data_IF_151621007085
#
_entry.id   IF_151621007085
#
_cell.length_a   1.000
_cell.length_b   1.000
_cell.length_c   1.000
_cell.angle_alpha   90.00
_cell.angle_beta   90.00
_cell.angle_gamma   90.00
#
_symmetry.space_group_name_H-M   'P 1'
#
loop_
_entity.id
_entity.type
_entity.pdbx_description
1 polymer ?
#
# COMPACT_ATOMS: atom_id res chain seq x y z
N UNK A 1 -11.77 0.06 -7.26
CA UNK A 1 -11.54 1.11 -8.19
C UNK A 1 -12.34 2.35 -7.06
N UNK A 2 -13.68 2.47 -6.74
CA UNK A 2 -14.09 3.56 -6.21
C UNK A 2 -12.43 4.46 -5.32
N UNK A 3 -11.95 3.61 -4.96
CA UNK A 3 -10.56 4.67 -4.14
C UNK A 3 -9.56 4.80 -5.42
N UNK A 4 -9.84 4.61 -6.21
CA UNK A 4 -8.61 4.80 -7.56
C UNK A 4 -7.84 3.78 -7.82
N UNK A 5 -7.91 2.62 -7.17
CA UNK A 5 -7.19 1.52 -7.56
C UNK A 5 -7.08 0.55 -8.87
N UNK A 6 -6.20 0.83 -9.51
CA UNK A 6 -6.04 0.25 -10.90
C UNK A 6 -5.52 -1.17 -10.85
N UNK A 7 -4.53 -1.67 -9.98
CA UNK A 7 -3.54 -2.84 -10.04
C UNK A 7 -3.81 -3.17 -8.53
N UNK A 8 -3.47 -4.95 -8.35
CA UNK A 8 -3.37 -5.72 -7.39
C UNK A 8 -2.57 -6.40 -7.00
N UNK A 9 -1.13 -6.65 -6.44
CA UNK A 9 -0.41 -7.75 -6.05
C UNK A 9 -0.95 -8.67 -5.05
N UNK A 10 -1.08 -10.05 -5.54
CA UNK A 10 -1.35 -11.11 -4.87
C UNK A 10 -0.52 -11.79 -3.64
N UNK A 11 -0.39 -10.65 -2.40
CA UNK A 11 0.05 -11.28 -1.28
C UNK A 11 -0.47 -12.74 -0.58
N UNK A 12 0.67 -13.60 -0.51
CA UNK A 12 1.88 -14.05 -0.99
C UNK A 12 2.36 -15.50 -1.13
N UNK A 13 1.58 -15.38 -2.12
CA UNK A 13 0.64 -16.88 -2.95
C UNK A 13 -0.28 -16.82 -4.34
N UNK A 14 0.07 -17.44 -4.80
CA UNK A 14 -0.72 -17.92 -6.09
C UNK A 14 -2.61 -17.39 -6.04
N UNK A 15 -3.14 -16.58 -6.97
CA UNK A 15 -4.59 -16.54 -6.68
C UNK A 15 -5.50 -17.82 -6.77
N UNK A 16 -6.45 -16.94 -6.57
CA UNK A 16 -7.95 -18.25 -6.90
C UNK A 16 -8.05 -17.63 -8.23
N UNK A 17 -8.19 -18.72 -9.32
CA UNK A 17 -8.84 -18.22 -10.36
C UNK A 17 -9.95 -17.19 -10.34
N UNK A 18 -10.51 -17.30 -9.81
CA UNK A 18 -12.31 -16.44 -10.32
C UNK A 18 -11.45 -15.14 -9.71
N UNK A 19 -10.23 -14.51 -8.97
CA UNK A 19 -9.72 -13.13 -9.11
C UNK A 19 -9.25 -12.79 -10.16
N UNK A 20 -8.76 -13.79 -11.34
CA UNK A 20 -7.95 -13.42 -12.36
C UNK A 20 -8.93 -13.00 -13.29
N UNK A 21 -10.65 -13.87 -13.37
CA UNK A 21 -11.30 -13.45 -14.18
C UNK A 21 -12.07 -12.53 -14.05
N UNK A 22 -12.15 -11.92 -12.45
CA UNK A 22 -12.82 -10.75 -12.09
C UNK A 22 -11.78 -9.79 -12.37
N UNK A 23 -10.40 -9.77 -12.37
CA UNK A 23 -9.70 -8.64 -12.51
C UNK A 23 -9.68 -8.15 -14.20
N UNK A 24 -9.91 -9.45 -15.18
CA UNK A 24 -9.97 -9.43 -16.53
C UNK A 24 -11.15 -8.39 -16.91
N UNK A 25 -12.71 -8.73 -16.22
CA UNK A 25 -13.45 -8.02 -16.68
C UNK A 25 -13.98 -6.68 -15.57
N UNK A 26 -13.14 -6.36 -14.99
CA UNK A 26 -13.20 -4.78 -14.29
C UNK A 26 -11.98 -4.41 -14.67
N UNK A 27 -10.80 -4.73 -15.68
CA UNK A 27 -10.12 -3.98 -15.57
C UNK A 27 -8.85 -3.44 -14.63
N UNK A 28 -9.14 -4.55 -14.05
CA UNK A 28 -7.72 -4.12 -12.87
C UNK A 28 -6.35 -5.20 -13.01
N UNK A 29 -5.35 -4.69 -12.93
CA UNK A 29 -3.68 -5.16 -13.24
C UNK A 29 -3.40 -5.98 -11.99
N UNK A 30 -2.88 -7.37 -12.53
CA UNK A 30 -2.07 -8.23 -11.48
C UNK A 30 -1.04 -8.10 -11.63
N UNK A 31 -0.56 -8.29 -10.34
CA UNK A 31 0.87 -8.49 -10.26
C UNK A 31 0.74 -9.94 -9.17
N UNK A 32 1.14 -11.32 -10.18
CA UNK A 32 0.89 -13.11 -9.89
C UNK A 32 1.86 -13.21 -8.85
N UNK A 33 1.83 -12.97 -7.61
CA UNK A 33 2.71 -13.68 -6.91
C UNK A 33 2.52 -15.16 -6.37
N UNK A 34 4.02 -16.08 -6.27
CA UNK A 34 3.70 -17.55 -6.21
C UNK A 34 4.51 -17.79 -4.74
N UNK A 35 5.73 -16.93 -3.89
CA UNK A 35 6.34 -17.43 -3.21
C UNK A 35 6.66 -15.89 -2.24
N UNK A 36 6.32 -16.80 -0.57
CA UNK A 36 6.76 -16.32 0.76
C UNK A 36 7.99 -16.80 1.17
N UNK A 37 8.46 -17.63 0.79
CA UNK A 37 9.93 -18.50 0.92
C UNK A 37 10.52 -18.87 0.50
N UNK A 38 11.41 -19.15 -0.16
CA UNK A 38 12.59 -19.79 -1.13
C UNK A 38 12.47 -21.64 -0.12
N UNK A 39 14.23 -21.93 -0.32
CA UNK A 39 14.33 -22.87 0.40
C UNK A 39 15.08 -22.37 2.08
N UNK A 40 15.35 -20.81 2.24
CA UNK A 40 14.94 -20.09 4.03
C UNK A 40 14.05 -20.15 4.46
N UNK A 41 13.69 -20.72 5.29
CA UNK A 41 12.44 -20.71 6.04
C UNK A 41 12.29 -19.45 6.94
N UNK A 42 11.60 -18.99 6.89
CA UNK A 42 11.27 -16.94 7.76
C UNK A 42 10.15 -18.03 9.26
N UNK A 43 9.58 -19.51 9.26
CA UNK A 43 9.17 -19.78 10.41
C UNK A 43 9.16 -21.11 10.22
N UNK A 44 9.04 -22.32 11.62
CA UNK A 44 9.72 -22.90 11.57
C UNK A 44 9.00 -24.27 10.42
N UNK A 45 7.80 -23.89 10.27
CA UNK A 45 6.51 -24.96 9.66
C UNK A 45 6.34 -24.13 8.50
N UNK A 46 6.88 -23.73 7.78
CA UNK A 46 6.50 -22.94 6.24
C UNK A 46 6.86 -23.34 5.43
N UNK A 47 6.29 -22.94 4.08
CA UNK A 47 6.51 -23.90 2.79
C UNK A 47 8.33 -24.19 2.53
N UNK A 48 8.78 -23.83 2.77
CA UNK A 48 10.55 -23.94 2.36
C UNK A 48 10.67 -25.25 2.66
N UNK A 49 10.25 -25.84 3.50
CA UNK A 49 10.77 -27.29 3.44
C UNK A 49 10.11 -27.99 2.39
N UNK A 50 9.12 -27.87 2.02
CA UNK A 50 8.70 -28.56 0.72
C UNK A 50 9.59 -27.76 -0.88
N UNK A 51 9.87 -26.52 -0.87
CA UNK A 51 10.06 -25.66 -1.79
C UNK A 51 10.95 -26.31 -2.59
N UNK A 52 12.14 -26.86 -2.33
CA UNK A 52 13.07 -27.54 -3.29
C UNK A 52 12.39 -28.52 -4.27
N UNK A 53 11.61 -29.37 -3.52
CA UNK A 53 10.87 -30.32 -4.88
C UNK A 53 9.85 -30.04 -4.92
N UNK A 54 9.10 -28.98 -5.10
CA UNK A 54 7.60 -28.90 -5.54
C UNK A 54 7.83 -27.34 -6.50
N UNK A 55 8.84 -26.76 -6.13
CA UNK A 55 8.26 -25.56 -7.21
C UNK A 55 8.56 -25.48 -8.71
N UNK A 56 8.82 -26.26 -9.51
CA UNK A 56 8.70 -26.92 -10.46
C UNK A 56 7.46 -27.31 -10.93
N UNK A 57 6.56 -27.78 -10.50
CA UNK A 57 5.43 -28.77 -10.06
C UNK A 57 4.24 -27.09 -9.69
N UNK A 58 4.49 -26.18 -9.10
CA UNK A 58 4.05 -25.08 -8.91
C UNK A 58 3.65 -24.08 -9.71
N UNK A 59 4.87 -23.39 -9.93
CA UNK A 59 4.89 -22.95 -11.25
C UNK A 59 4.62 -23.31 -12.47
N UNK A 60 4.70 -24.35 -12.62
CA UNK A 60 3.92 -25.13 -13.67
C UNK A 60 2.29 -25.03 -13.43
N UNK A 61 1.92 -25.07 -12.89
CA UNK A 61 0.05 -24.98 -12.30
C UNK A 61 0.33 -23.69 -12.45
N UNK A 62 0.65 -22.55 -12.35
CA UNK A 62 0.60 -21.23 -12.12
C UNK A 62 0.91 -20.61 -13.38
N UNK A 63 1.65 -20.39 -13.99
CA UNK A 63 1.83 -20.02 -15.14
C UNK A 63 1.29 -20.37 -16.35
N UNK A 64 0.84 -22.01 -16.56
CA UNK A 64 0.08 -22.32 -17.45
C UNK A 64 -1.56 -22.03 -17.29
N UNK A 65 -2.09 -21.81 -15.59
CA UNK A 65 -2.86 -21.26 -15.40
C UNK A 65 -3.24 -20.29 -16.04
N UNK A 66 -2.82 -18.82 -15.72
CA UNK A 66 -3.25 -17.42 -15.28
C UNK A 66 -2.56 -16.84 -16.73
N UNK A 67 -1.30 -17.34 -17.58
CA UNK A 67 -0.38 -17.00 -18.77
C UNK A 67 -1.26 -16.08 -19.87
N UNK A 68 -2.43 -16.13 -19.99
CA UNK A 68 -3.33 -15.83 -21.06
C UNK A 68 -4.43 -15.02 -20.05
N UNK A 69 -4.61 -14.27 -19.07
CA UNK A 69 -5.43 -13.49 -18.49
C UNK A 69 -5.02 -12.28 -18.74
N UNK A 70 -5.72 -11.37 -19.73
CA UNK A 70 -5.13 -9.62 -20.07
C UNK A 70 -4.72 -8.72 -19.17
N UNK A 71 -5.11 -9.26 -17.93
CA UNK A 71 -5.02 -8.72 -16.10
C UNK A 71 -3.83 -8.86 -16.01
N UNK A 72 -3.08 -9.42 -16.12
CA UNK A 72 -1.54 -10.13 -15.80
C UNK A 72 -0.61 -8.87 -16.24
N UNK A 73 0.10 -8.53 -15.20
CA UNK A 73 1.41 -7.48 -16.18
C UNK A 73 3.00 -8.62 -15.45
N UNK A 74 2.63 -8.82 -14.26
CA UNK A 74 3.90 -9.11 -13.42
C UNK A 74 3.53 -10.31 -13.10
N UNK A 75 4.65 -11.06 -13.40
CA UNK A 75 5.05 -12.87 -12.23
C UNK A 75 6.00 -12.34 -11.00
N UNK A 76 5.43 -12.44 -9.69
CA UNK A 76 6.37 -12.73 -8.79
C UNK A 76 6.64 -13.44 -8.08
N UNK A 77 8.32 -13.74 -8.43
CA UNK A 77 8.66 -14.94 -7.87
C UNK A 77 8.77 -15.15 -6.81
N UNK A 78 9.06 -14.46 -5.87
CA UNK A 78 9.24 -14.33 -3.96
C UNK A 78 8.56 -12.87 -3.32
N UNK A 79 8.48 -12.94 -2.30
CA UNK A 79 7.99 -11.78 -1.11
C UNK A 79 9.32 -11.80 0.00
N UNK A 80 10.31 -11.00 0.29
CA UNK A 80 10.98 -10.54 1.42
C UNK A 80 12.00 -12.21 1.73
N UNK A 81 12.38 -12.80 0.50
CA UNK A 81 13.19 -13.59 0.71
C UNK A 81 14.09 -13.82 1.01
N UNK A 82 14.67 -14.77 2.37
CA UNK A 82 16.19 -14.64 2.98
C UNK A 82 16.79 -15.62 2.30
N UNK A 83 16.87 -16.36 1.34
CA UNK A 83 18.05 -16.39 0.60
C UNK A 83 18.39 -15.22 -0.26
N UNK A 84 17.37 -14.53 -0.93
CA UNK A 84 18.20 -12.80 -1.74
C UNK A 84 19.07 -12.55 -0.92
N UNK A 85 19.51 -12.39 0.25
CA UNK A 85 19.99 -11.33 1.09
C UNK A 85 21.60 -12.47 1.89
N UNK A 86 21.20 -13.36 2.50
CA UNK A 86 21.58 -14.35 3.08
C UNK A 86 22.99 -14.66 2.28
N UNK A 87 22.87 -14.85 1.36
CA UNK A 87 23.82 -15.79 0.11
C UNK A 87 23.87 -15.68 -1.32
N UNK A 88 25.09 -15.97 -1.52
CA UNK A 88 24.83 -16.08 -3.61
C UNK A 88 23.83 -16.66 -3.83
N UNK A 89 23.48 -17.95 -3.05
CA UNK A 89 22.51 -19.11 -3.49
C UNK A 89 20.88 -18.11 -4.34
N UNK A 90 20.56 -17.01 -3.27
CA UNK A 90 19.63 -16.45 -3.96
C UNK A 90 19.51 -15.99 -5.32
N UNK A 91 20.93 -15.68 -6.02
CA UNK A 91 21.19 -15.25 -7.38
C UNK A 91 21.10 -16.57 -7.67
N UNK A 92 20.84 -17.85 -7.84
CA UNK A 92 20.75 -19.28 -8.18
C UNK A 92 19.06 -19.70 -7.96
N UNK A 93 18.55 -19.47 -7.31
CA UNK A 93 17.38 -19.46 -6.79
C UNK A 93 16.45 -18.40 -8.28
N UNK A 94 17.01 -17.27 -7.84
CA UNK A 94 16.38 -16.21 -8.68
C UNK A 94 16.26 -16.83 -10.64
N UNK A 95 17.48 -17.67 -10.98
CA UNK A 95 17.72 -17.71 -11.97
C UNK A 95 16.48 -18.86 -12.68
N UNK A 96 16.83 -19.99 -11.75
CA UNK A 96 15.95 -21.23 -11.88
C UNK A 96 14.03 -20.75 -12.04
N UNK A 97 14.09 -19.74 -11.07
CA UNK A 97 12.87 -19.23 -10.72
C UNK A 97 12.14 -18.79 -12.19
N UNK A 98 13.08 -17.99 -12.61
CA UNK A 98 13.20 -17.25 -13.81
C UNK A 98 12.65 -18.45 -15.30
N UNK A 99 13.75 -19.03 -15.48
CA UNK A 99 13.68 -20.11 -16.19
C UNK A 99 12.11 -20.69 -16.28
N UNK A 100 12.13 -21.59 -15.25
CA UNK A 100 11.08 -21.93 -15.01
C UNK A 100 9.61 -21.42 -15.97
N UNK A 101 9.47 -19.84 -14.81
CA UNK A 101 8.50 -19.35 -15.30
C UNK A 101 8.72 -18.70 -17.49
N UNK A 102 9.49 -18.58 -17.69
CA UNK A 102 9.75 -18.78 -19.05
C UNK A 102 9.18 -19.97 -20.05
N UNK A 103 9.64 -20.85 -19.01
CA UNK A 103 9.54 -22.02 -19.90
C UNK A 103 7.62 -22.39 -19.89
N UNK A 104 7.14 -21.94 -19.12
CA UNK A 104 5.59 -22.32 -19.15
C UNK A 104 5.13 -21.03 -19.99
N UNK A 105 5.96 -19.89 -19.92
CA UNK A 105 5.25 -18.62 -21.15
C UNK A 105 6.04 -17.73 -21.73
N UNK A 106 6.27 -19.05 -22.60
CA UNK A 106 7.44 -18.90 -23.66
C UNK A 106 7.31 -17.39 -24.90
N UNK A 107 6.03 -16.86 -24.53
CA UNK A 107 5.72 -15.75 -25.22
C UNK A 107 6.03 -14.07 -24.25
N UNK A 108 6.12 -15.07 -22.95
CA UNK A 108 6.48 -13.55 -21.82
C UNK A 108 5.00 -12.55 -21.82
N UNK A 109 4.01 -13.11 -21.72
CA UNK A 109 3.29 -12.09 -21.87
C UNK A 109 2.88 -11.16 -20.75
N UNK A 110 4.20 -11.71 -19.37
CA UNK A 110 4.55 -10.82 -18.48
C UNK A 110 5.67 -10.81 -18.11
N UNK A 111 6.59 -9.82 -17.23
CA UNK A 111 7.18 -9.80 -16.95
C UNK A 111 7.84 -10.28 -15.77
N UNK A 112 9.15 -10.37 -15.30
CA UNK A 112 9.27 -11.12 -14.12
C UNK A 112 9.53 -10.24 -13.03
N UNK A 113 9.54 -10.25 -11.86
CA UNK A 113 9.62 -9.13 -10.05
C UNK A 113 9.66 -10.13 -9.63
N UNK A 114 10.74 -9.48 -8.42
CA UNK A 114 10.49 -9.82 -7.12
C UNK A 114 10.47 -8.41 -6.25
N UNK A 115 9.61 -8.85 -4.90
CA UNK A 115 9.11 -8.17 -3.90
C UNK A 115 10.23 -7.88 -2.66
N UNK A 116 11.10 -7.09 -2.53
CA UNK A 116 12.04 -7.23 -1.20
C UNK A 116 12.00 -5.87 -0.31
N UNK A 117 12.14 -6.02 1.19
CA UNK A 117 12.36 -5.16 2.02
C UNK A 117 14.49 -5.05 2.17
N UNK A 118 15.07 -5.85 1.45
CA UNK A 118 16.16 -6.34 1.49
C UNK A 118 17.15 -5.65 0.44
N UNK A 119 16.70 -4.85 -0.29
CA UNK A 119 17.30 -4.11 -1.52
C UNK A 119 18.54 -3.30 -0.88
N UNK A 120 18.62 -2.65 0.05
CA UNK A 120 19.95 -2.21 0.70
C UNK A 120 20.95 -3.11 0.85
N UNK A 121 20.87 -4.56 0.63
CA UNK A 121 22.07 -5.12 0.99
C UNK A 121 22.42 -5.58 -0.57
N UNK A 122 23.38 -5.92 -0.75
CA UNK A 122 24.00 -6.27 -1.86
C UNK A 122 24.17 -7.40 -3.00
N UNK A 123 23.55 -8.59 -2.27
CA UNK A 123 22.85 -9.67 -2.62
C UNK A 123 21.37 -9.80 -3.27
N UNK A 124 20.88 -8.85 -2.68
CA UNK A 124 19.28 -8.57 -3.00
C UNK A 124 19.35 -7.52 -4.43
N UNK A 125 19.95 -6.85 -4.57
CA UNK A 125 20.65 -5.84 -5.20
C UNK A 125 21.00 -6.65 -6.76
N UNK A 126 21.86 -8.06 -6.65
CA UNK A 126 22.48 -8.71 -7.44
C UNK A 126 20.99 -9.66 -7.48
N UNK A 127 20.20 -9.99 -7.41
CA UNK A 127 18.45 -10.57 -7.66
C UNK A 127 17.96 -9.69 -8.50
N UNK A 128 17.90 -8.31 -8.11
CA UNK A 128 16.79 -7.46 -8.67
C UNK A 128 17.17 -7.35 -10.04
N UNK A 129 19.16 -7.32 -10.56
CA UNK A 129 19.93 -7.01 -11.32
C UNK A 129 19.36 -8.29 -12.57
N UNK A 130 19.33 -9.51 -11.96
CA UNK A 130 18.67 -10.79 -12.68
C UNK A 130 17.38 -10.45 -13.64
N UNK A 131 16.24 -10.15 -12.68
CA UNK A 131 15.05 -10.00 -12.70
C UNK A 131 14.44 -8.69 -13.45
N UNK A 132 15.96 -7.04 -13.24
CA UNK A 132 15.53 -6.12 -14.05
C UNK A 132 14.28 -5.12 -13.52
N UNK A 133 13.19 -5.60 -13.01
CA UNK A 133 12.20 -5.28 -12.20
C UNK A 133 11.78 -5.54 -11.05
N UNK A 134 12.14 -4.40 -10.14
CA UNK A 134 12.89 -4.75 -8.42
C UNK A 134 11.67 -4.06 -8.12
N UNK A 135 11.27 -4.76 -7.15
CA UNK A 135 9.78 -4.42 -6.05
C UNK A 135 10.58 -4.07 -4.79
N UNK A 136 10.01 -2.84 -4.40
CA UNK A 136 10.42 -2.45 -2.84
C UNK A 136 9.61 -2.60 -1.74
N UNK A 137 10.18 -3.32 -1.07
CA UNK A 137 8.97 -3.33 0.63
C UNK A 137 9.67 -2.26 1.76
N UNK A 138 8.62 -1.28 1.79
CA UNK A 138 9.04 -0.57 2.76
C UNK A 138 10.28 0.54 2.25
N UNK A 139 10.97 0.62 0.73
CA UNK A 139 12.39 0.94 0.74
C UNK A 139 12.25 2.34 -0.29
N UNK A 140 11.33 3.04 -0.25
CA UNK A 140 11.02 4.93 -1.34
C UNK A 140 12.37 5.39 -0.82
N UNK A 141 12.99 4.95 0.20
CA UNK A 141 14.13 6.21 0.50
C UNK A 141 15.47 5.96 -0.08
N UNK A 142 14.96 4.59 -0.90
CA UNK A 142 16.55 3.79 -1.91
C UNK A 142 15.72 4.31 -3.54
N UNK A 143 14.84 5.01 -3.76
CA UNK A 143 14.23 4.78 -4.70
C UNK A 143 15.67 6.05 -5.55
N UNK A 144 15.80 7.35 -5.45
CA UNK A 144 16.88 7.93 -6.45
C UNK A 144 18.47 7.30 -6.35
N UNK A 145 18.75 6.65 -5.20
CA UNK A 145 20.00 6.13 -4.86
C UNK A 145 19.79 5.20 -6.19
N UNK A 146 19.14 4.29 -5.78
CA UNK A 146 19.00 2.99 -6.60
C UNK A 146 19.00 3.21 -8.22
N UNK A 147 17.97 3.98 -8.57
CA UNK A 147 17.89 4.51 -9.83
C UNK A 147 18.78 5.28 -10.05
N UNK A 148 19.80 5.91 -9.58
CA UNK A 148 20.81 6.71 -10.67
C UNK A 148 22.29 5.17 -10.48
N UNK A 149 22.29 4.39 -9.79
CA UNK A 149 23.24 3.22 -9.82
C UNK A 149 22.62 2.62 -10.62
N UNK A 150 21.46 1.98 -10.89
CA UNK A 150 21.03 1.04 -11.51
C UNK A 150 19.93 1.27 -12.81
N UNK A 151 20.43 2.52 -13.40
CA UNK A 151 19.63 3.18 -14.43
C UNK A 151 18.63 2.55 -15.47
N UNK A 152 19.29 1.00 -15.47
CA UNK A 152 18.39 -0.24 -16.41
C UNK A 152 17.35 -1.07 -15.51
N UNK A 153 16.97 -0.60 -14.34
CA UNK A 153 15.97 -1.46 -13.58
C UNK A 153 15.05 -0.31 -13.78
N UNK A 154 13.86 -1.09 -13.43
CA UNK A 154 12.15 -0.36 -13.27
C UNK A 154 12.01 -1.03 -11.96
N UNK A 155 11.93 0.39 -11.19
CA UNK A 155 11.30 0.45 -9.83
C UNK A 155 10.03 0.30 -9.90
N UNK A 156 9.37 0.24 -8.50
CA UNK A 156 8.07 -0.03 -8.28
C UNK A 156 7.64 -0.47 -6.37
N UNK A 157 7.23 0.13 -5.70
CA UNK A 157 7.17 -0.32 -4.74
C UNK A 157 5.84 -1.39 -4.41
N UNK A 158 6.67 -2.40 -4.47
CA UNK A 158 5.53 -3.92 -3.91
C UNK A 158 5.36 -4.19 -2.99
N UNK A 159 5.17 -3.23 -1.66
CA UNK A 159 4.52 -3.23 -0.86
C UNK A 159 5.06 -2.03 0.02
N UNK A 160 4.18 -1.44 0.17
CA UNK A 160 4.33 0.26 0.79
C UNK A 160 3.12 0.57 2.20
N UNK A 161 3.19 1.59 2.77
CA UNK A 161 2.48 2.00 4.01
C UNK A 161 2.61 0.65 5.27
N UNK A 162 1.33 -0.05 5.33
CA UNK A 162 1.72 -0.76 6.93
C UNK A 162 1.47 0.32 8.03
N UNK A 163 0.29 1.15 7.52
CA UNK A 163 -0.64 1.84 8.67
C UNK A 163 -1.23 1.15 9.24
N UNK A 164 -1.14 0.95 10.75
CA UNK A 164 -2.18 0.26 11.67
C UNK A 164 -2.93 1.30 12.20
N UNK A 165 -4.53 0.54 12.33
CA UNK A 165 -5.74 1.94 12.29
C UNK A 165 -7.01 0.82 12.51
N UNK A 166 -7.34 1.10 13.91
CA UNK A 166 -8.88 0.36 13.95
C UNK A 166 -9.89 1.73 13.51
N UNK A 167 -10.72 0.87 12.67
CA UNK A 167 -11.59 2.08 12.24
C UNK A 167 -12.14 2.91 13.10
N UNK A 168 -12.07 4.37 13.20
CA UNK A 168 -13.12 5.37 14.23
C UNK A 168 -12.12 5.36 15.41
N UNK A 169 -11.07 5.15 16.22
CA UNK A 169 -9.64 4.90 16.31
C UNK A 169 -9.13 6.14 16.66
N UNK A 170 -9.28 7.12 17.35
CA UNK A 170 -8.10 8.40 16.83
C UNK A 170 -7.41 8.52 18.99
N UNK A 171 -5.77 8.77 18.67
CA UNK A 171 -5.04 9.20 19.59
C UNK A 171 -4.37 10.72 19.01
N UNK A 172 -4.59 11.46 19.82
CA UNK A 172 -4.21 12.84 19.33
C UNK A 172 -2.52 13.63 20.39
N UNK A 173 -2.07 13.89 19.60
CA UNK A 173 -1.74 14.22 18.41
C UNK A 173 -1.66 13.05 17.40
N UNK A 174 -1.93 13.28 16.10
CA UNK A 174 -1.43 12.08 15.00
C UNK A 174 0.14 11.93 15.02
N UNK A 175 0.84 12.82 15.47
CA UNK A 175 2.06 12.64 15.25
C UNK A 175 2.33 11.39 16.13
N UNK A 176 1.62 11.13 17.43
CA UNK A 176 1.94 9.78 18.18
C UNK A 176 0.99 8.59 17.52
N UNK A 177 1.89 7.75 17.38
CA UNK A 177 1.56 6.29 17.09
C UNK A 177 1.08 5.79 18.65
N UNK A 178 0.16 5.11 18.57
CA UNK A 178 -0.84 3.91 19.69
C UNK A 178 -0.79 2.68 19.14
N UNK A 179 -0.06 1.90 19.72
CA UNK A 179 -0.78 0.58 19.76
C UNK A 179 -1.13 -0.31 21.11
N UNK A 180 -2.27 0.09 20.58
CA UNK A 180 -2.98 -0.62 21.80
C UNK A 180 -3.08 -2.79 22.04
N UNK A 181 -2.50 -3.61 22.31
CA UNK A 181 -2.91 -4.86 21.66
C UNK A 181 -3.61 -5.85 22.52
N UNK A 182 -4.38 -5.09 23.80
CA UNK A 182 -5.50 -5.92 24.46
C UNK A 182 -6.95 -5.35 23.79
N UNK A 183 -7.12 -4.26 24.12
CA UNK A 183 -8.49 -3.48 23.98
C UNK A 183 -8.50 -3.67 22.02
N UNK A 184 -7.61 -3.48 21.00
CA UNK A 184 -7.74 -3.40 19.74
C UNK A 184 -7.65 -2.05 19.15
N UNK A 185 -7.60 -1.14 19.90
CA UNK A 185 -8.02 0.72 19.88
C UNK A 185 -6.35 1.18 19.50
N UNK A 186 -6.35 0.99 18.22
CA UNK A 186 -4.75 1.29 17.41
C UNK A 186 -5.09 2.42 16.37
N UNK A 187 -3.94 2.88 16.31
CA UNK A 187 -3.79 4.17 15.90
C UNK A 187 -2.80 4.65 15.31
N UNK A 188 -2.36 4.74 14.02
CA UNK A 188 -0.81 5.38 13.68
C UNK A 188 -1.06 6.11 12.06
N UNK A 189 -1.92 6.66 12.15
CA UNK A 189 -2.29 7.41 10.83
C UNK A 189 -1.43 8.41 10.24
N UNK A 190 -0.90 8.98 11.44
CA UNK A 190 -0.02 10.06 10.97
C UNK A 190 1.34 9.98 11.42
N UNK A 191 1.39 8.89 11.82
CA UNK A 191 3.17 8.18 12.18
C UNK A 191 2.86 6.94 12.51
N UNK A 192 2.88 6.11 11.56
CA UNK A 192 3.48 4.39 11.56
C UNK A 192 5.27 4.54 13.07
N UNK A 193 4.36 3.47 13.63
CA UNK A 193 5.64 2.76 15.24
C UNK A 193 6.69 1.81 14.42
N UNK A 194 5.87 1.23 13.45
CA UNK A 194 6.85 0.28 12.57
C UNK A 194 7.61 1.04 11.84
N UNK A 195 9.08 0.24 12.40
CA UNK A 195 10.62 1.25 11.95
C UNK A 195 10.68 1.02 10.39
N UNK A 196 9.94 -0.15 9.58
CA UNK A 196 10.43 -0.52 8.30
C UNK A 196 9.04 -0.13 7.39
N UNK A 197 7.45 0.86 8.24
CA UNK A 197 7.00 0.92 7.41
C UNK A 197 6.73 2.26 7.18
N UNK A 198 5.92 2.41 6.32
CA UNK A 198 5.76 4.43 5.59
C UNK A 198 5.36 5.22 6.82
N UNK A 199 6.33 6.25 7.07
CA UNK A 199 5.61 7.54 8.21
C UNK A 199 4.41 7.81 8.56
N UNK A 200 3.66 8.10 6.94
CA UNK A 200 2.51 7.80 7.23
C UNK A 200 1.52 7.35 5.44
N UNK A 201 0.44 7.75 5.69
CA UNK A 201 -0.16 7.64 3.96
C UNK A 201 -0.05 8.78 3.22
N UNK A 202 0.06 9.70 3.85
CA UNK A 202 0.33 10.71 3.12
C UNK A 202 1.95 10.51 2.58
N UNK A 203 2.52 10.41 3.19
CA UNK A 203 4.36 9.82 2.72
C UNK A 203 4.33 8.62 1.92
N UNK A 204 3.73 7.92 1.57
CA UNK A 204 3.46 6.90 0.95
C UNK A 204 3.09 7.49 -1.25
N UNK A 205 1.57 8.74 -0.47
CA UNK A 205 1.23 9.19 -1.57
C UNK A 205 2.73 10.32 -2.45
N UNK A 206 3.14 10.91 -1.22
CA UNK A 206 4.42 11.91 -1.53
C UNK A 206 5.49 11.72 -2.43
N UNK A 207 5.61 10.00 -2.36
CA UNK A 207 7.25 9.03 -2.42
C UNK A 207 6.67 8.70 -3.62
N UNK A 208 5.35 8.07 -3.93
CA UNK A 208 5.04 7.78 -5.51
C UNK A 208 5.03 8.80 -6.33
N UNK A 209 4.76 10.12 -5.78
CA UNK A 209 4.63 11.60 -6.96
C UNK A 209 6.30 11.95 -7.38
N UNK A 210 6.63 12.13 -5.98
CA UNK A 210 7.85 12.60 -6.23
C UNK A 210 8.55 11.53 -7.19
N UNK A 211 8.89 10.75 -7.27
CA UNK A 211 9.55 9.39 -8.29
C UNK A 211 8.84 9.52 -9.10
N UNK A 212 9.19 10.34 -10.60
CA UNK A 212 8.30 9.49 -11.83
C UNK A 212 9.20 8.77 -12.76
N UNK A 213 10.01 8.33 -12.39
CA UNK A 213 10.35 7.15 -12.57
C UNK A 213 10.15 5.45 -12.17
N UNK A 214 9.28 5.66 -10.79
CA UNK A 214 8.61 4.79 -9.72
C UNK A 214 7.36 4.27 -10.80
N UNK A 215 6.69 3.10 -11.07
CA UNK A 215 6.12 2.33 -12.01
C UNK A 215 4.52 2.32 -10.82
N UNK A 216 4.78 2.97 -9.81
CA UNK A 216 3.55 3.40 -8.99
C UNK A 216 3.92 2.19 -7.53
N UNK A 217 2.76 1.58 -6.78
CA UNK A 217 3.08 1.27 -5.40
C UNK A 217 1.62 0.52 -5.06
N UNK A 218 2.20 -0.29 -4.49
CA UNK A 218 0.71 -1.99 -4.14
C UNK A 218 1.01 -1.46 -2.47
N UNK A 219 -0.04 -1.06 -1.84
CA UNK A 219 0.02 -0.81 -0.30
C UNK A 219 -0.60 -1.90 0.18
N UNK A 220 0.27 -1.89 1.26
CA UNK A 220 -0.10 -3.15 2.69
C UNK A 220 -1.24 -2.23 3.23
N UNK A 221 -2.32 -3.02 3.46
CA UNK A 221 -3.22 -4.04 2.40
C UNK A 221 -4.16 -3.51 2.10
N UNK A 222 -5.04 -4.02 1.19
CA UNK A 222 -6.31 -3.38 0.91
C UNK A 222 -7.57 -3.99 1.97
N UNK A 223 -7.65 -5.10 3.05
CA UNK A 223 -8.40 -5.17 3.91
C UNK A 223 -7.35 -5.52 4.98
N UNK A 224 -8.28 -5.17 6.41
CA UNK A 224 -8.28 -5.97 7.58
C UNK A 224 -7.83 -7.54 7.42
N UNK A 225 -7.41 -8.14 7.84
CA UNK A 225 -7.48 -9.78 8.10
C UNK A 225 -6.80 -10.55 9.31
N UNK A 226 -7.62 -11.70 9.08
CA UNK A 226 -7.55 -13.09 10.59
C UNK A 226 -6.09 -13.57 10.25
N UNK A 227 -5.55 -13.62 10.94
CA UNK A 227 -4.29 -13.91 11.04
C UNK A 227 -2.69 -13.29 10.57
N UNK A 228 -1.48 -13.17 11.43
CA UNK A 228 -0.77 -12.60 11.52
C UNK A 228 -0.84 -11.09 12.28
N UNK A 229 -1.64 -11.15 13.26
CA UNK A 229 -2.24 -10.44 13.76
C UNK A 229 -1.34 -9.16 14.28
N UNK A 230 -1.71 -7.85 14.24
CA UNK A 230 -0.98 -6.41 14.17
C UNK A 230 -2.02 -5.49 14.87
N UNK A 231 -1.39 -5.04 15.77
CA UNK A 231 -0.78 -5.94 16.99
C UNK A 231 -0.48 -7.20 17.37
N UNK A 232 0.47 -7.67 18.24
CA UNK A 232 0.72 -9.21 18.28
C UNK A 232 -0.86 -9.85 18.80
N UNK A 233 -1.16 -9.59 19.82
CA UNK A 233 -1.67 -9.81 20.60
C UNK A 233 -3.59 -9.71 20.56
N UNK A 234 -4.11 -9.14 18.77
CA UNK A 234 -5.20 -8.56 18.62
C UNK A 234 -5.80 -10.39 17.79
N UNK A 235 -6.80 -10.02 17.36
CA UNK A 235 -7.40 -10.99 16.55
C UNK A 235 -7.10 -10.44 14.86
N UNK A 236 -7.10 -9.36 14.77
CA UNK A 236 -6.45 -8.99 13.27
C UNK A 236 -5.71 -8.11 12.75
N UNK A 237 -5.39 -8.43 12.00
CA UNK A 237 -4.23 -7.36 10.95
C UNK A 237 -4.84 -6.28 10.91
N UNK A 238 -4.23 -4.75 11.51
CA UNK A 238 -5.33 -3.46 11.06
C UNK A 238 -4.46 -2.92 10.07
N UNK A 239 -3.89 -3.49 8.89
CA UNK A 239 -3.65 -2.53 8.04
C UNK A 239 -4.12 -2.50 7.12
N UNK A 240 -5.26 -2.87 6.43
CA UNK A 240 -6.23 -2.66 5.27
C UNK A 240 -6.54 -1.01 5.77
N UNK A 241 -6.96 -0.62 4.28
CA UNK A 241 -7.54 0.45 3.99
C UNK A 241 -9.00 0.34 4.31
N UNK A 242 -9.67 -0.55 4.69
CA UNK A 242 -10.95 -1.39 4.19
C UNK A 242 -11.20 -2.50 5.72
N UNK A 243 -11.66 -2.37 6.80
CA UNK A 243 -11.94 -2.94 8.00
C UNK A 243 -12.64 -4.35 7.27
N UNK A 244 -12.49 -5.59 8.10
CA UNK A 244 -13.44 -7.06 8.31
C UNK A 244 -14.69 -7.00 8.22
N UNK A 245 -15.56 -5.80 8.53
CA UNK A 245 -16.78 -5.40 8.25
C UNK A 245 -16.97 -5.07 6.74
N UNK A 246 -16.09 -4.51 6.04
CA UNK A 246 -16.00 -3.96 4.57
C UNK A 246 -16.10 -2.63 4.39
N UNK A 247 -15.81 -1.55 5.88
CA UNK A 247 -15.77 -0.11 6.21
C UNK A 247 -14.99 0.37 5.79
N UNK A 248 -14.29 1.55 4.88
CA UNK A 248 -13.41 2.27 4.40
C UNK A 248 -13.11 2.84 5.77
N UNK A 249 -11.78 2.78 6.06
CA UNK A 249 -11.21 3.60 6.90
C UNK A 249 -10.39 5.09 6.46
N UNK A 250 -10.07 5.72 7.53
CA UNK A 250 -9.43 7.10 7.13
C UNK A 250 -8.60 7.27 6.34
N UNK A 251 -7.52 6.13 5.93
CA UNK A 251 -6.11 6.08 4.80
C UNK A 251 -7.18 5.54 3.77
N UNK A 252 -7.84 5.15 3.33
CA UNK A 252 -9.11 4.61 2.33
C UNK A 252 -9.23 6.42 1.44
N UNK A 253 -9.34 7.09 2.38
CA UNK A 253 -9.89 8.48 1.60
C UNK A 253 -9.18 9.35 1.59
N UNK A 254 -7.67 9.07 2.34
CA UNK A 254 -6.46 9.63 1.87
C UNK A 254 -6.06 9.18 0.44
N UNK A 255 -5.67 8.08 0.54
CA UNK A 255 -5.51 7.14 -0.94
C UNK A 255 -6.27 7.70 -2.40
N UNK A 256 -7.60 7.96 -2.00
CA UNK A 256 -8.80 8.18 -2.56
C UNK A 256 -8.39 9.93 -3.63
N UNK A 257 -8.10 10.59 -2.20
CA UNK A 257 -8.30 12.10 -2.65
C UNK A 257 -6.89 12.01 -3.57
N UNK A 258 -5.81 11.32 -3.33
CA UNK A 258 -4.27 11.12 -4.10
C UNK A 258 -4.49 10.19 -5.02
N UNK A 259 -5.19 9.31 -5.67
CA UNK A 259 -5.30 8.90 -7.09
C UNK A 259 -6.68 8.68 -7.58
N UNK A 260 -7.66 9.93 -7.46
CA UNK A 260 -8.59 10.32 -8.28
C UNK A 260 -8.73 12.11 -8.99
N UNK A 261 -9.38 12.23 -9.50
CA UNK A 261 -9.44 13.24 -10.06
C UNK A 261 -10.65 14.06 -9.89
N UNK A 262 -11.21 14.83 -9.14
CA UNK A 262 -12.20 15.77 -9.29
C UNK A 262 -13.16 16.33 -9.89
N UNK A 263 -12.61 16.39 -10.81
CA UNK A 263 -13.28 16.52 -12.29
C UNK A 263 -14.37 15.90 -12.53
N UNK A 264 -13.99 14.34 -12.09
CA UNK A 264 -14.86 13.00 -13.07
C UNK A 264 -15.41 12.83 -11.04
N UNK A 265 -14.56 12.58 -10.54
CA UNK A 265 -15.34 12.32 -9.02
C UNK A 265 -15.17 12.89 -7.76
N UNK A 266 -15.48 14.17 -7.45
CA UNK A 266 -15.01 15.32 -6.61
C UNK A 266 -15.40 14.59 -5.35
N UNK A 267 -14.53 14.33 -4.46
CA UNK A 267 -14.86 13.70 -2.97
C UNK A 267 -13.93 14.70 -1.66
N UNK A 268 -14.90 14.76 -0.72
CA UNK A 268 -14.30 15.49 0.58
C UNK A 268 -14.43 14.22 1.68
N UNK A 269 -13.62 14.27 2.52
CA UNK A 269 -13.93 13.09 3.97
C UNK A 269 -12.91 13.98 5.29
N UNK A 270 -13.76 14.21 6.14
CA UNK A 270 -13.20 14.74 7.70
C UNK A 270 -13.04 13.72 8.29
N UNK A 271 -12.23 13.72 9.08
CA UNK A 271 -11.73 12.43 10.65
C UNK A 271 -11.25 13.46 11.00
N UNK A 272 -11.20 13.41 12.45
CA UNK A 272 -12.47 12.31 13.31
C UNK A 272 -13.75 12.94 13.16
N UNK A 273 -14.65 11.56 13.60
CA UNK A 273 -16.10 12.02 14.03
C UNK A 273 -16.02 12.92 15.23
N UNK A 274 -17.18 13.68 15.12
CA UNK A 274 -17.31 15.14 16.16
C UNK A 274 -17.92 14.43 17.32
N UNK A 275 -17.18 13.57 18.22
CA UNK A 275 -17.83 13.35 19.57
C UNK A 275 -16.57 13.14 20.38
N UNK A 276 -16.58 13.96 21.20
CA UNK A 276 -15.05 13.91 22.16
C UNK A 276 -15.68 14.79 23.65
N UNK A 277 -14.53 14.71 24.53
CA UNK A 277 -15.39 15.83 25.90
C UNK A 277 -14.95 17.52 25.64
N UNK A 278 -15.84 17.84 26.43
CA UNK A 278 -15.82 19.66 26.36
C UNK A 278 -14.57 19.86 26.47
N UNK A 279 -14.17 20.99 25.56
CA UNK A 279 -12.70 21.12 25.69
C UNK A 279 -11.79 20.82 25.24
N UNK A 280 -11.78 19.55 25.01
CA UNK A 280 -10.95 18.58 24.21
C UNK A 280 -10.10 18.85 23.00
N UNK A 281 -8.97 19.03 22.68
CA UNK A 281 -8.53 19.90 21.70
C UNK A 281 -8.32 18.42 20.59
N UNK A 282 -9.01 18.86 19.78
CA UNK A 282 -8.90 17.99 18.25
C UNK A 282 -8.27 18.14 17.06
N UNK A 283 -7.41 17.17 16.93
CA UNK A 283 -6.87 17.25 15.62
C UNK A 283 -7.49 16.84 14.33
N UNK A 284 -8.09 17.87 14.11
CA UNK A 284 -8.79 17.70 12.91
C UNK A 284 -8.66 17.69 11.59
N UNK A 285 -8.96 16.60 10.80
CA UNK A 285 -8.26 16.45 9.15
C UNK A 285 -9.82 16.35 7.99
N UNK A 286 -8.82 16.89 6.90
CA UNK A 286 -9.81 16.93 5.87
C UNK A 286 -8.96 16.40 4.69
N UNK A 287 -9.60 15.46 3.87
CA UNK A 287 -9.06 15.03 2.73
C UNK A 287 -9.70 15.12 1.34
N UNK A 288 -9.31 15.49 0.65
CA UNK A 288 -9.83 16.08 -0.61
C UNK A 288 -8.73 16.00 -2.29
N UNK A 289 -9.57 15.43 -3.09
CA UNK A 289 -9.47 15.41 -4.11
C UNK A 289 -9.11 16.82 -4.78
N UNK A 290 -10.20 18.26 -4.45
CA UNK A 290 -9.78 19.18 -4.56
C UNK A 290 -8.86 20.47 -4.04
N UNK A 291 -8.59 21.24 -5.35
CA UNK A 291 -7.50 21.98 -4.66
C UNK A 291 -7.76 22.78 -3.05
N UNK A 292 -8.96 22.86 -2.88
CA UNK A 292 -9.59 23.82 -1.82
C UNK A 292 -10.68 23.08 -0.83
N UNK A 293 -10.35 22.70 0.25
CA UNK A 293 -11.30 22.83 1.32
C UNK A 293 -11.05 23.65 2.39
N UNK A 294 -12.68 23.64 2.91
CA UNK A 294 -12.94 24.54 4.19
C UNK A 294 -13.64 23.99 5.28
N UNK A 295 -13.53 24.20 6.22
CA UNK A 295 -14.50 23.46 7.22
C UNK A 295 -15.20 24.67 8.24
N UNK A 296 -16.70 24.15 8.53
CA UNK A 296 -17.65 25.16 9.40
C UNK A 296 -18.12 24.25 10.57
N UNK A 297 -18.08 25.05 11.55
CA UNK A 297 -18.33 24.49 13.05
C UNK A 297 -19.69 26.19 12.85
N UNK A 298 -20.85 24.94 12.96
CA UNK A 298 -22.30 25.45 13.16
C UNK A 298 -22.65 26.30 12.18
N UNK A 299 -21.76 26.32 10.87
CA UNK A 299 -21.87 27.14 10.19
C UNK A 299 -21.27 27.72 9.88
N UNK A 300 -20.34 28.47 11.11
CA UNK A 300 -19.16 29.35 10.81
C UNK A 300 -17.80 29.16 10.30
N UNK A 301 -17.42 29.60 9.14
CA UNK A 301 -16.05 28.99 8.90
C UNK A 301 -15.15 29.12 10.28
N UNK A 302 -14.26 27.75 10.00
CA UNK A 302 -12.95 27.94 10.34
C UNK A 302 -11.77 27.96 9.96
N UNK A 303 -12.06 28.45 8.53
CA UNK A 303 -10.76 28.68 7.76
C UNK A 303 -11.03 27.41 6.73
N UNK A 304 -9.82 28.03 5.72
CA UNK A 304 -9.71 27.46 4.02
C UNK A 304 -8.25 26.57 4.39
N UNK A 305 -8.01 25.78 3.71
CA UNK A 305 -6.69 24.58 3.48
C UNK A 305 -6.62 24.69 2.22
N UNK A 306 -5.77 24.79 1.41
CA UNK A 306 -5.22 24.63 0.00
C UNK A 306 -4.91 23.41 -0.27
N UNK A 307 -4.52 22.52 -0.76
CA UNK A 307 -4.43 21.24 -1.20
C UNK A 307 -3.61 21.38 -2.69
N UNK A 308 -1.96 21.46 -2.41
CA UNK A 308 -1.46 21.36 -3.55
C UNK A 308 -1.05 19.49 -4.30
N UNK A 309 -1.47 19.24 -4.72
CA UNK A 309 -1.69 17.70 -5.20
C UNK A 309 -0.31 17.37 -6.09
N UNK A 310 0.28 18.80 -6.52
CA UNK A 310 1.34 18.56 -7.89
C UNK A 310 3.00 18.55 -7.34
N UNK A 311 2.40 19.36 -6.08
CA UNK A 311 3.72 20.07 -5.61
C UNK A 311 4.20 20.24 -3.94
N UNK A 312 3.02 20.17 -3.65
CA UNK A 312 2.31 20.67 -1.92
C UNK A 312 3.30 19.06 -1.52
N UNK A 313 3.03 19.56 0.25
CA UNK A 313 4.22 18.65 0.69
C UNK A 313 2.43 17.98 2.21
N UNK A 314 2.16 18.80 2.36
CA UNK A 314 0.37 18.96 2.80
C UNK A 314 -0.83 18.47 2.01
N UNK A 315 -1.15 17.10 2.34
CA UNK A 315 -2.11 16.64 1.75
C UNK A 315 -3.44 16.56 2.19
N UNK A 316 -3.70 16.72 3.45
CA UNK A 316 -4.68 16.79 3.61
C UNK A 316 -4.59 18.45 4.66
N UNK A 317 -6.27 18.98 4.59
CA UNK A 317 -6.04 20.48 5.56
C UNK A 317 -6.01 19.76 6.82
N UNK A 318 -5.49 20.61 8.16
CA UNK A 318 -5.39 20.03 9.09
C UNK A 318 -5.95 21.45 10.02
N UNK A 319 -6.80 21.32 11.43
CA UNK A 319 -6.99 22.27 12.24
C UNK A 319 -6.98 21.72 13.31
N UNK A 320 -6.58 22.43 14.30
CA UNK A 320 -6.46 22.14 15.69
C UNK A 320 -7.41 22.82 17.00
N UNK A 321 -9.00 22.35 16.50
CA UNK A 321 -10.50 22.98 17.21
C UNK A 321 -10.68 22.33 18.79
N UNK A 322 -10.94 23.10 19.58
CA UNK A 322 -11.63 22.70 20.78
C UNK A 322 -12.81 21.77 20.55
N UNK A 323 -12.97 20.65 21.15
CA UNK A 323 -14.37 20.58 21.26
C UNK A 323 -15.44 20.97 21.73
N UNK A 324 -16.42 21.30 20.90
CA UNK A 324 -18.18 21.99 21.62
C UNK A 324 -19.09 21.14 20.58
N UNK A 325 -20.33 20.90 21.62
CA UNK A 325 -21.51 19.84 20.88
C UNK A 325 -21.51 20.74 20.24
N UNK A 326 -22.12 20.62 18.67
CA UNK A 326 -22.79 21.25 17.68
C UNK A 326 -21.87 20.07 16.08
N UNK A 327 -22.48 21.44 15.31
CA UNK A 327 -22.02 20.17 13.97
C UNK A 327 -20.99 20.84 13.33
N UNK A 328 -19.93 19.53 12.70
CA UNK A 328 -18.87 20.15 11.95
C UNK A 328 -19.39 19.53 10.55
N UNK A 329 -18.09 20.56 9.50
CA UNK A 329 -18.95 20.15 8.04
C UNK A 329 -17.57 20.61 7.57
N UNK A 330 -16.95 19.52 6.21
CA UNK A 330 -16.30 20.44 5.23
C UNK A 330 -16.66 20.38 3.80
N UNK A 331 -16.10 21.21 3.00
CA UNK A 331 -16.47 21.20 1.58
C UNK A 331 -15.14 21.65 0.36
N UNK A 332 -15.84 20.72 -0.21
CA UNK A 332 -14.56 21.17 -1.59
C UNK A 332 -14.83 21.99 -1.99
N UNK A 333 -13.93 22.29 -3.02
CA UNK A 333 -13.49 23.80 -3.90
C UNK A 333 -12.71 23.40 -4.77
N UNK A 334 -13.37 23.57 -6.27
CA UNK A 334 -12.82 23.95 -7.39
C UNK A 334 -11.84 25.59 -7.49
N UNK A 335 -10.79 25.28 -8.47
CA UNK A 335 -10.06 26.50 -8.60
C UNK A 335 -10.72 27.94 -8.59
N UNK A 336 -12.10 27.64 -9.34
CA UNK A 336 -13.04 28.74 -9.04
C UNK A 336 -13.92 29.38 -8.08
N UNK A 337 -13.62 28.32 -6.56
CA UNK A 337 -14.57 28.61 -5.68
C UNK A 337 -16.02 27.75 -5.73
N UNK A 338 -16.20 27.12 -6.60
CA UNK A 338 -17.26 26.52 -6.47
C UNK A 338 -17.00 25.16 -5.76
N UNK A 339 -18.30 24.99 -4.61
CA UNK A 339 -18.35 23.93 -4.26
C UNK A 339 -18.73 22.85 -5.01
N UNK A 340 -18.03 21.97 -4.84
CA UNK A 340 -18.30 20.33 -5.71
C UNK A 340 -18.78 19.04 -4.95
N UNK A 341 -17.94 19.25 -3.35
CA UNK A 341 -18.11 18.00 -2.77
C UNK A 341 -18.44 19.02 -0.89
N UNK A 342 -19.28 17.99 -0.46
CA UNK A 342 -19.43 18.37 1.18
C UNK A 342 -19.57 17.57 1.68
#
# INVERSE_FOLDING_TARGET
KDMGVNAVRTSHNMPAPDLMEMADEMGILIVSESFDMWESSKTPYDYARFFPQWYERDIKSWVKRDRNHPSLILWSIGNEIYDTHISEKGQEWTRILMDEVEKYDPKKNAAITIGSNYMPWENAQKCADIVKIAGYNYGEKYYDKHHAEHPDWILYGSETGSIVQSRGIYHFPYQQSVLADEDEQCSSLGNSTTSWGAESTEACLLAERDHEFSCGQFVWTGFDYIGEPTPYHTRNSYFGQIDTAGFPKDAYYIYQAGWTDYRENPMVHIFPYWDFNEGQFIDLRVCSNAPVVEVFFNGKTQGTFSIDHEHGTDLTGHWQLPYKEGEICAIACDETGKIIAK
#
